data_IF_349278890910
#
_entry.id   IF_349278890910
#
_cell.length_a   1.000
_cell.length_b   1.000
_cell.length_c   1.000
_cell.angle_alpha   90.00
_cell.angle_beta   90.00
_cell.angle_gamma   90.00
#
_symmetry.space_group_name_H-M   'P 1'
#
loop_
_entity.id
_entity.type
_entity.pdbx_description
1 polymer ?
#
# COMPACT_ATOMS: atom_id res chain seq x y z
N UNK A 1 19.67 -5.31 16.44
CA UNK A 1 19.62 -5.64 14.94
C UNK A 1 18.67 -6.51 15.34
N UNK A 2 17.09 -6.73 15.06
CA UNK A 2 16.30 -7.76 15.21
C UNK A 2 16.36 -8.91 14.15
N UNK A 3 16.58 -10.18 14.32
CA UNK A 3 16.48 -10.91 13.09
C UNK A 3 15.05 -10.69 12.09
N UNK A 4 15.15 -11.21 10.89
CA UNK A 4 14.49 -11.49 9.67
C UNK A 4 12.88 -11.60 10.75
N UNK A 5 12.95 -12.45 11.57
CA UNK A 5 11.53 -12.75 12.27
C UNK A 5 11.25 -11.96 12.70
N UNK A 6 12.09 -11.25 13.58
CA UNK A 6 11.47 -9.77 14.65
C UNK A 6 10.98 -9.05 13.47
N UNK A 7 12.02 -8.72 12.52
CA UNK A 7 11.28 -7.46 11.40
C UNK A 7 9.69 -8.42 10.96
N UNK A 8 9.37 -9.63 10.74
CA UNK A 8 8.06 -9.43 10.03
C UNK A 8 7.14 -10.07 10.75
N UNK A 9 7.67 -10.17 12.68
CA UNK A 9 6.37 -9.83 13.42
C UNK A 9 5.75 -8.58 13.93
N UNK A 10 6.96 -7.65 13.54
CA UNK A 10 6.74 -6.20 13.72
C UNK A 10 6.05 -5.79 12.65
N UNK A 11 6.27 -5.83 11.56
CA UNK A 11 5.24 -5.51 10.10
C UNK A 11 4.12 -6.23 10.40
N UNK A 12 3.46 -7.46 10.70
CA UNK A 12 2.92 -8.03 11.07
C UNK A 12 1.43 -7.13 11.83
N UNK A 13 1.67 -7.13 13.25
CA UNK A 13 1.49 -5.97 14.56
C UNK A 13 0.77 -4.90 13.63
N UNK A 14 2.14 -4.27 12.54
CA UNK A 14 1.80 -2.37 12.28
C UNK A 14 0.61 -2.62 11.54
N UNK A 15 0.76 -3.82 10.44
CA UNK A 15 -0.40 -4.19 9.51
C UNK A 15 -1.76 -4.34 10.15
N UNK A 16 -1.66 -5.19 11.44
CA UNK A 16 -3.12 -5.31 11.77
C UNK A 16 -3.91 -3.94 12.43
N UNK A 17 -2.65 -3.40 13.10
CA UNK A 17 -3.21 -1.54 13.59
C UNK A 17 -3.66 -0.98 12.58
N UNK A 18 -2.79 -0.88 11.18
CA UNK A 18 -3.65 -0.40 10.20
C UNK A 18 -4.77 -0.58 9.74
N UNK A 19 -5.09 -1.79 9.34
CA UNK A 19 -6.44 -2.78 9.34
C UNK A 19 -7.55 -2.17 10.08
N UNK A 20 -7.20 -2.00 11.68
CA UNK A 20 -8.11 -1.88 12.45
C UNK A 20 -8.53 -0.59 12.22
N UNK A 21 -6.93 0.64 12.37
CA UNK A 21 -7.56 1.89 12.31
C UNK A 21 -8.40 2.49 11.36
N UNK A 22 -8.12 1.53 9.73
CA UNK A 22 -8.64 2.44 8.87
C UNK A 22 -10.14 1.66 8.62
N UNK A 23 -10.63 -0.23 9.66
CA UNK A 23 -12.02 -0.28 9.51
C UNK A 23 -12.83 0.47 10.87
N UNK A 24 -12.09 1.38 11.51
CA UNK A 24 -12.72 2.09 12.57
C UNK A 24 -13.31 3.63 11.56
N UNK A 25 -11.98 3.75 10.93
CA UNK A 25 -12.56 4.87 10.17
C UNK A 25 -13.94 4.66 9.43
N UNK A 26 -13.75 3.78 8.90
CA UNK A 26 -14.90 3.19 7.50
C UNK A 26 -16.38 3.55 8.22
N UNK A 27 -15.86 2.29 9.84
CA UNK A 27 -17.33 2.44 10.46
C UNK A 27 -18.14 3.85 10.61
N UNK A 28 -16.78 4.54 11.06
CA UNK A 28 -17.59 6.31 11.60
C UNK A 28 -18.13 6.69 10.76
N UNK A 29 -17.33 6.55 9.57
CA UNK A 29 -17.78 6.86 8.19
C UNK A 29 -19.47 6.52 7.75
N UNK A 30 -19.72 5.13 8.05
CA UNK A 30 -20.88 4.65 7.29
C UNK A 30 -21.76 4.63 9.13
N UNK A 31 -21.48 4.93 10.40
CA UNK A 31 -22.47 5.13 11.10
C UNK A 31 -23.25 6.83 11.34
N UNK A 32 -22.53 7.32 10.35
CA UNK A 32 -23.10 9.11 10.20
C UNK A 32 -24.09 9.37 9.16
N UNK A 33 -25.31 9.55 9.84
CA UNK A 33 -26.21 9.67 8.86
C UNK A 33 -25.75 11.44 7.92
N UNK A 34 -25.68 11.59 7.00
CA UNK A 34 -26.54 12.38 5.92
C UNK A 34 -26.73 13.96 6.62
N UNK A 35 -25.56 14.46 7.70
CA UNK A 35 -25.93 15.97 7.84
C UNK A 35 -24.37 16.53 7.18
N UNK A 36 -24.55 17.20 5.91
CA UNK A 36 -24.17 17.91 5.46
C UNK A 36 -23.23 18.99 5.92
N UNK A 37 -24.08 19.60 7.06
CA UNK A 37 -23.42 20.59 7.31
C UNK A 37 -22.90 20.88 9.09
N UNK A 38 -22.65 19.50 9.26
CA UNK A 38 -22.23 19.48 11.18
C UNK A 38 -20.66 18.84 10.45
N UNK A 39 -19.57 19.58 10.92
CA UNK A 39 -18.11 19.45 10.80
C UNK A 39 -18.10 17.95 12.14
N UNK A 40 -17.91 16.63 11.35
CA UNK A 40 -17.82 15.40 11.75
C UNK A 40 -17.46 15.37 13.27
N UNK A 41 -18.02 15.30 14.07
CA UNK A 41 -17.45 14.58 15.89
C UNK A 41 -16.82 13.18 15.50
N UNK A 42 -15.66 13.36 15.29
CA UNK A 42 -15.00 11.28 14.79
C UNK A 42 -14.31 11.44 13.52
N UNK A 43 -14.36 12.33 12.69
CA UNK A 43 -13.06 11.70 11.64
C UNK A 43 -12.13 12.74 11.93
N UNK A 44 -11.70 12.24 13.12
CA UNK A 44 -9.94 12.69 13.92
C UNK A 44 -8.96 13.06 12.50
N UNK A 45 -8.83 14.04 12.55
CA UNK A 45 -7.45 14.53 11.63
C UNK A 45 -6.12 13.72 12.14
N UNK A 46 -6.04 13.47 13.52
CA UNK A 46 -5.24 12.81 14.03
C UNK A 46 -4.88 11.35 13.92
N UNK A 47 -6.18 10.99 13.92
CA UNK A 47 -6.13 9.34 13.59
C UNK A 47 -6.05 8.95 12.17
N UNK A 48 -6.20 9.62 10.98
CA UNK A 48 -5.56 9.57 9.91
C UNK A 48 -3.92 9.84 9.59
N UNK A 49 -3.30 11.16 10.83
CA UNK A 49 -2.24 11.28 10.48
C UNK A 49 -1.55 9.92 11.34
N UNK A 50 -1.92 9.43 12.21
CA UNK A 50 -1.49 8.50 12.72
C UNK A 50 -1.61 7.14 11.77
N UNK A 51 -2.17 7.07 11.14
CA UNK A 51 -1.96 6.01 10.05
C UNK A 51 -1.15 6.50 8.72
N UNK A 52 -0.95 7.32 9.18
CA UNK A 52 -0.07 7.59 7.54
C UNK A 52 1.56 7.24 8.10
N UNK A 53 1.81 7.69 9.68
CA UNK A 53 2.94 7.13 10.47
C UNK A 53 3.29 5.75 10.66
N UNK A 54 2.28 5.35 10.63
CA UNK A 54 2.33 3.89 10.59
C UNK A 54 2.55 3.24 9.39
N UNK A 55 2.04 3.49 8.40
CA UNK A 55 2.16 3.39 6.79
C UNK A 55 3.20 3.66 6.68
N UNK A 56 4.29 4.44 7.03
CA UNK A 56 5.71 5.03 6.44
C UNK A 56 6.63 4.21 7.32
N UNK A 57 6.29 3.82 8.90
CA UNK A 57 6.99 2.93 9.07
C UNK A 57 7.31 1.35 8.86
N UNK A 58 5.68 1.15 8.13
CA UNK A 58 5.65 -0.45 7.60
C UNK A 58 6.50 -0.41 6.33
N UNK A 59 6.48 0.30 5.80
CA UNK A 59 7.38 0.74 4.58
C UNK A 59 8.94 0.72 5.16
N UNK A 60 9.33 1.32 5.56
CA UNK A 60 10.71 1.27 6.07
C UNK A 60 11.12 -0.38 6.51
N UNK A 61 10.36 -1.28 7.24
CA UNK A 61 10.51 -2.00 7.58
C UNK A 61 10.53 -2.65 6.85
N UNK A 62 9.59 -2.63 5.67
CA UNK A 62 9.22 -3.77 4.32
C UNK A 62 10.91 -3.60 4.08
N UNK A 63 11.20 -2.59 3.63
CA UNK A 63 12.61 -2.28 2.69
C UNK A 63 14.13 -2.59 3.82
N UNK A 64 13.84 -2.59 5.23
CA UNK A 64 15.08 -3.32 5.81
C UNK A 64 14.73 -4.97 5.69
N UNK A 65 14.01 -5.55 5.88
CA UNK A 65 13.29 -6.79 5.59
C UNK A 65 13.55 -7.39 4.47
N UNK A 66 13.25 -6.62 3.09
CA UNK A 66 14.07 -6.80 1.86
C UNK A 66 15.59 -6.98 1.55
N UNK A 67 15.99 -6.05 2.63
CA UNK A 67 17.42 -5.59 2.52
C UNK A 67 18.40 -7.33 3.42
N UNK A 68 17.49 -7.03 4.26
CA UNK A 68 17.97 -8.30 4.71
C UNK A 68 18.28 -9.73 4.03
N UNK A 69 17.01 -9.96 3.94
CA UNK A 69 16.44 -11.49 2.91
C UNK A 69 17.65 -11.37 1.81
N UNK A 70 17.54 -10.11 0.84
CA UNK A 70 18.50 -10.46 -0.18
C UNK A 70 20.07 -10.63 0.25
N UNK A 71 20.33 -9.90 1.22
CA UNK A 71 22.26 -10.38 2.10
C UNK A 71 22.11 -11.71 2.57
N UNK A 72 20.53 -12.13 3.05
CA UNK A 72 21.09 -13.71 3.77
C UNK A 72 20.63 -15.28 2.68
N UNK A 73 20.69 -14.52 1.11
CA UNK A 73 20.05 -15.55 0.73
C UNK A 73 20.46 -16.37 0.11
N UNK A 74 22.08 -16.35 0.54
CA UNK A 74 22.83 -17.58 0.06
C UNK A 74 23.20 -18.60 0.99
N UNK A 75 23.11 -18.27 2.13
CA UNK A 75 23.31 -18.98 3.34
C UNK A 75 21.90 -19.51 4.11
N UNK A 76 20.44 -19.22 3.77
CA UNK A 76 19.50 -20.01 4.11
C UNK A 76 18.79 -21.08 3.15
N UNK A 77 18.50 -22.53 3.53
CA UNK A 77 17.67 -23.39 3.27
C UNK A 77 16.03 -22.73 2.42
N UNK A 78 15.82 -21.98 4.09
CA UNK A 78 14.34 -21.37 3.68
C UNK A 78 14.18 -20.12 2.58
N UNK A 79 15.21 -20.10 1.90
CA UNK A 79 14.58 -19.17 1.10
C UNK A 79 13.49 -19.10 0.31
N UNK A 80 12.77 -20.03 0.07
CA UNK A 80 11.76 -19.58 -1.15
C UNK A 80 10.88 -19.32 -0.03
N UNK A 81 10.37 -19.29 1.42
CA UNK A 81 9.53 -19.29 2.39
C UNK A 81 9.61 -18.22 2.79
N UNK A 82 11.07 -17.26 3.30
CA UNK A 82 10.73 -15.90 3.57
C UNK A 82 10.54 -14.83 2.47
N UNK A 83 11.21 -15.63 0.92
CA UNK A 83 10.89 -14.82 -0.09
C UNK A 83 9.09 -14.48 -0.53
N UNK A 84 8.82 -15.56 -0.08
CA UNK A 84 6.79 -15.46 -0.21
C UNK A 84 6.46 -14.58 0.96
N UNK A 85 7.16 -14.80 2.04
CA UNK A 85 6.96 -13.95 3.66
C UNK A 85 7.05 -12.43 3.16
N UNK A 86 8.15 -12.00 2.59
CA UNK A 86 8.62 -10.59 2.14
C UNK A 86 7.35 -9.81 1.00
N UNK A 87 7.27 -11.01 0.06
CA UNK A 87 6.22 -10.32 -0.79
C UNK A 87 5.28 -10.88 -0.52
N UNK A 88 4.64 -11.01 0.40
CA UNK A 88 3.11 -10.96 0.71
C UNK A 88 2.81 -9.69 2.04
N UNK A 89 3.60 -9.08 2.67
CA UNK A 89 4.28 -7.90 3.52
C UNK A 89 3.94 -6.82 2.38
N UNK A 90 4.54 -6.90 1.43
CA UNK A 90 4.96 -6.01 0.37
C UNK A 90 3.83 -5.54 -0.19
N UNK A 91 2.84 -6.49 -0.78
CA UNK A 91 1.22 -6.76 -1.33
C UNK A 91 0.06 -6.18 0.04
N UNK A 92 0.80 -6.55 1.28
CA UNK A 92 -0.35 -5.76 1.88
C UNK A 92 0.25 -4.64 2.48
N UNK A 93 0.87 -4.42 2.05
CA UNK A 93 1.75 -2.71 2.58
C UNK A 93 0.96 -1.77 1.16
N UNK A 94 1.12 -1.82 0.15
CA UNK A 94 0.24 -1.40 -1.43
C UNK A 94 -1.06 -2.24 -1.16
N UNK A 95 -1.71 -2.79 -0.45
CA UNK A 95 -3.00 -2.88 -0.43
C UNK A 95 -3.65 -1.46 0.70
N UNK A 96 -3.25 -1.77 1.73
CA UNK A 96 -3.18 -0.96 2.82
C UNK A 96 -2.83 0.92 2.06
N UNK A 97 -1.85 0.79 1.37
CA UNK A 97 -1.66 2.33 1.14
C UNK A 97 -2.78 2.83 0.06
N UNK A 98 -3.20 2.09 -0.82
CA UNK A 98 -3.77 2.41 -1.46
C UNK A 98 -5.55 2.80 -1.04
N UNK A 99 -5.85 1.94 -0.19
CA UNK A 99 -6.97 2.13 0.81
C UNK A 99 -6.56 3.39 1.52
N UNK A 100 -6.15 3.62 2.37
CA UNK A 100 -5.69 5.13 2.92
C UNK A 100 -5.80 5.98 1.71
N UNK A 101 -4.90 5.98 0.92
CA UNK A 101 -4.85 7.23 -0.19
C UNK A 101 -6.49 7.63 -0.77
N UNK A 102 -7.17 6.07 -1.35
CA UNK A 102 -8.98 6.07 -1.60
C UNK A 102 -9.23 7.18 -0.86
N UNK A 103 -8.89 7.30 1.06
CA UNK A 103 -10.04 7.40 1.86
C UNK A 103 -9.88 8.91 2.22
N UNK A 104 -8.46 9.77 1.89
CA UNK A 104 -7.80 10.77 2.03
C UNK A 104 -8.32 11.39 0.55
N UNK A 105 -8.33 11.04 -0.60
CA UNK A 105 -8.99 11.50 -1.95
C UNK A 105 -10.52 11.96 -1.78
N UNK A 106 -11.18 10.87 -0.82
CA UNK A 106 -12.55 11.16 -0.89
C UNK A 106 -12.95 12.29 -0.04
N UNK A 107 -12.17 12.46 1.08
CA UNK A 107 -11.60 13.50 2.52
C UNK A 107 -11.42 14.71 1.46
N UNK A 108 -10.23 14.89 0.84
CA UNK A 108 -10.04 15.59 0.63
C UNK A 108 -11.18 16.30 -1.07
N UNK A 109 -11.82 15.49 -1.76
CA UNK A 109 -12.68 16.07 -2.89
C UNK A 109 -14.20 16.71 -2.00
N UNK A 110 -14.76 15.97 -0.82
CA UNK A 110 -15.59 16.33 0.17
C UNK A 110 -15.17 18.16 0.71
N UNK A 111 -13.71 18.53 1.06
CA UNK A 111 -13.30 20.05 1.64
C UNK A 111 -13.09 20.37 0.69
N UNK A 112 -12.79 19.87 -0.74
CA UNK A 112 -12.80 21.15 -1.92
C UNK A 112 -14.51 21.20 -1.99
N UNK A 113 -15.35 20.49 -2.57
CA UNK A 113 -16.63 20.45 -2.89
C UNK A 113 -17.81 21.50 -1.67
N UNK A 114 -17.04 21.37 -0.34
CA UNK A 114 -17.42 22.40 1.16
C UNK A 114 -16.79 23.71 0.60
N UNK A 115 -15.39 23.92 0.61
CA UNK A 115 -14.81 25.13 0.25
C UNK A 115 -15.52 25.91 -0.96
N UNK A 116 -15.69 25.77 -2.11
CA UNK A 116 -16.15 25.39 -3.29
C UNK A 116 -17.84 26.67 -3.00
N UNK A 117 -18.92 25.72 -2.04
CA UNK A 117 -20.15 26.05 -1.79
C UNK A 117 -20.07 27.40 -0.72
N UNK A 118 -18.52 26.96 -0.26
CA UNK A 118 -19.05 28.28 0.85
C UNK A 118 -18.17 29.46 0.25
N UNK A 119 -17.71 29.13 -0.64
CA UNK A 119 -17.33 30.76 -1.38
C UNK A 119 -18.88 31.13 -2.74
N UNK A 120 -19.55 29.83 -2.90
CA UNK A 120 -20.61 30.16 -3.53
C UNK A 120 -21.49 31.08 -2.60
N UNK A 121 -21.56 30.74 -1.26
CA UNK A 121 -22.48 31.34 -0.32
C UNK A 121 -21.87 32.73 0.19
N UNK A 122 -20.64 32.26 0.15
CA UNK A 122 -19.94 34.07 0.46
C UNK A 122 -20.04 35.17 -0.61
N UNK A 123 -20.53 34.55 -1.66
CA UNK A 123 -20.84 35.29 -2.80
C UNK A 123 -22.24 35.63 -3.04
N UNK A 124 -23.05 34.74 -2.81
CA UNK A 124 -24.72 35.08 -2.75
C UNK A 124 -24.68 36.37 -1.66
N UNK A 125 -24.42 35.70 -0.31
CA UNK A 125 -24.45 36.92 0.72
C UNK A 125 -23.69 38.23 0.63
N UNK A 126 -22.66 38.09 -0.20
CA UNK A 126 -22.64 39.43 -0.69
C UNK A 126 -22.93 40.19 -1.68
N UNK A 127 -23.90 39.71 -2.41
CA UNK A 127 -24.23 39.99 -3.99
C UNK A 127 -25.73 40.24 -3.08
N UNK A 128 -26.58 39.99 -2.05
CA UNK A 128 -27.67 40.56 -1.28
C UNK A 128 -27.55 41.85 -0.78
N UNK A 129 -26.20 41.61 0.05
CA UNK A 129 -25.78 42.81 0.83
C UNK A 129 -25.03 44.07 -0.45
N UNK A 130 -25.00 43.85 -1.28
CA UNK A 130 -24.41 44.60 -2.71
C UNK A 130 -25.79 45.74 -2.85
N UNK A 131 -26.68 45.50 -2.85
CA UNK A 131 -27.57 46.85 -3.37
C UNK A 131 -27.68 48.32 -2.17
N UNK A 132 -26.83 47.85 -1.21
CA UNK A 132 -26.98 49.30 -0.59
C UNK A 132 -25.30 49.48 0.02
N UNK A 133 -24.59 49.22 -0.85
CA UNK A 133 -22.92 49.14 -0.44
C UNK A 133 -21.99 49.42 -1.68
N UNK A 134 -22.49 49.73 -3.02
CA UNK A 134 -21.61 49.82 -4.38
C UNK A 134 -21.29 50.80 -4.54
N UNK A 135 -21.00 51.55 -3.47
CA UNK A 135 -20.21 52.71 -4.36
C UNK A 135 -18.94 53.07 -3.28
N UNK A 136 -18.97 52.80 -2.59
CA UNK A 136 -17.48 53.00 -1.62
C UNK A 136 -16.36 52.08 -1.67
N UNK A 137 -16.75 50.96 -1.35
CA UNK A 137 -15.88 49.63 -0.54
C UNK A 137 -15.21 48.38 -2.07
N UNK A 138 -15.49 49.06 -3.28
CA UNK A 138 -15.14 48.22 -3.63
C UNK A 138 -13.28 48.16 -4.55
N UNK A 139 -13.04 49.67 -3.80
CA UNK A 139 -11.23 49.38 -3.92
C UNK A 139 -10.71 49.01 -2.91
N UNK A 140 -10.70 49.50 -1.53
CA UNK A 140 -10.47 48.38 -0.26
C UNK A 140 -10.92 46.34 -0.40
N UNK A 141 -12.00 46.27 -1.36
CA UNK A 141 -12.13 44.89 -1.02
C UNK A 141 -11.12 44.38 -2.50
N UNK A 142 -10.63 44.73 -3.29
CA UNK A 142 -9.57 44.61 -3.93
C UNK A 142 -8.44 44.78 -3.72
N UNK A 143 -7.63 45.29 -2.75
CA UNK A 143 -6.32 45.20 -1.99
C UNK A 143 -6.85 43.85 -1.12
N UNK A 144 -7.53 43.79 -0.61
CA UNK A 144 -7.88 42.63 0.73
C UNK A 144 -7.82 41.12 -0.44
N UNK A 145 -8.51 41.07 -1.45
CA UNK A 145 -9.24 40.03 -2.67
C UNK A 145 -7.08 39.47 -3.19
N UNK A 146 -6.60 40.60 -3.12
CA UNK A 146 -5.49 40.70 -3.91
C UNK A 146 -4.27 40.08 -3.08
N UNK A 147 -4.20 40.27 -1.19
CA UNK A 147 -3.73 39.61 -0.55
C UNK A 147 -4.21 37.94 -0.07
N UNK A 148 -5.44 37.83 -0.47
CA UNK A 148 -5.88 36.83 0.26
C UNK A 148 -5.32 35.91 -0.89
N UNK A 149 -5.58 36.28 -2.52
CA UNK A 149 -5.15 35.57 -3.45
C UNK A 149 -3.63 34.74 -3.42
N UNK A 150 -2.58 35.74 -2.60
CA UNK A 150 -1.27 35.77 -2.82
C UNK A 150 -1.47 34.66 -1.65
N UNK A 151 -1.92 34.25 -0.40
CA UNK A 151 -1.95 33.26 0.27
C UNK A 151 -2.20 32.19 -0.44
N UNK A 152 -3.58 32.12 -1.28
CA UNK A 152 -3.56 30.80 -1.64
C UNK A 152 -3.03 30.55 -2.80
N UNK A 153 -2.48 31.29 -3.62
CA UNK A 153 -1.41 30.83 -4.42
C UNK A 153 0.13 30.27 -3.91
N UNK A 154 0.22 30.61 -2.63
CA UNK A 154 1.18 30.12 -1.82
C UNK A 154 0.83 28.38 -1.16
N UNK A 155 -0.32 28.49 -0.72
CA UNK A 155 -0.47 27.14 -0.21
C UNK A 155 -1.06 26.23 -1.48
N UNK A 156 -1.32 26.73 -2.50
CA UNK A 156 -1.54 25.99 -4.14
C UNK A 156 -0.13 26.11 -4.28
N UNK A 157 0.93 26.21 -4.12
CA UNK A 157 2.49 26.49 -4.73
C UNK A 157 2.98 25.38 -4.04
N UNK A 158 2.49 25.48 -2.24
CA UNK A 158 3.34 24.21 -1.17
C UNK A 158 2.31 23.22 -1.67
N UNK A 159 1.05 22.74 -2.07
CA UNK A 159 0.74 21.90 -2.27
C UNK A 159 1.00 20.80 -3.29
N UNK A 160 1.49 21.94 -4.40
CA UNK A 160 1.75 21.38 -5.81
C UNK A 160 3.59 21.33 -5.72
N UNK A 161 4.19 21.89 -5.16
CA UNK A 161 5.81 21.14 -4.60
C UNK A 161 5.69 19.64 -3.83
N UNK A 162 4.82 19.54 -2.72
CA UNK A 162 4.16 18.36 -2.02
C UNK A 162 3.64 17.31 -2.92
N UNK A 163 3.11 17.57 -3.94
CA UNK A 163 2.96 16.51 -5.28
C UNK A 163 4.07 16.24 -6.33
N UNK A 164 4.59 17.26 -6.44
CA UNK A 164 5.94 16.92 -6.98
C UNK A 164 6.81 16.14 -6.65
N UNK A 165 6.85 16.26 -5.54
CA UNK A 165 7.92 15.95 -4.79
C UNK A 165 7.61 14.20 -4.47
N UNK A 166 6.14 13.91 -4.26
CA UNK A 166 5.99 12.98 -4.08
C UNK A 166 6.11 12.00 -5.51
N UNK A 167 6.06 12.56 -6.68
CA UNK A 167 5.89 12.33 -8.14
C UNK A 167 7.39 12.01 -8.44
N UNK A 168 8.31 12.39 -7.93
CA UNK A 168 9.66 12.37 -8.23
C UNK A 168 10.08 11.31 -7.59
N UNK A 169 9.80 10.87 -5.99
CA UNK A 169 9.90 9.75 -5.56
C UNK A 169 9.62 8.43 -6.03
N UNK A 170 7.75 8.64 -6.62
CA UNK A 170 7.52 7.68 -7.57
C UNK A 170 8.26 6.73 -8.81
N UNK A 171 8.76 8.35 -9.51
CA UNK A 171 9.40 8.33 -10.67
C UNK A 171 10.69 7.47 -10.44
N UNK A 172 11.28 7.57 -8.82
CA UNK A 172 12.72 6.80 -9.14
C UNK A 172 12.30 5.80 -8.32
N UNK A 173 11.73 5.35 -7.74
CA UNK A 173 10.69 3.51 -7.40
C UNK A 173 10.59 2.87 -9.45
N UNK A 174 9.49 3.74 -9.59
CA UNK A 174 9.69 3.47 -11.02
C UNK A 174 10.79 2.74 -12.23
N UNK A 175 11.85 3.81 -11.89
CA UNK A 175 13.13 3.25 -12.74
C UNK A 175 13.89 2.48 -12.04
N UNK A 176 14.01 2.43 -10.76
CA UNK A 176 14.67 1.13 -10.22
C UNK A 176 13.80 -0.21 -10.44
N UNK A 177 12.49 -0.21 -10.33
CA UNK A 177 11.76 -1.38 -10.91
C UNK A 177 11.89 -1.50 -12.29
N UNK A 178 11.89 -0.73 -12.91
CA UNK A 178 12.23 -0.73 -14.61
C UNK A 178 13.29 -1.29 -14.78
N UNK A 179 14.66 -1.14 -14.10
CA UNK A 179 16.29 -1.71 -14.16
C UNK A 179 16.14 -2.90 -13.43
N UNK A 180 15.48 -3.34 -12.45
CA UNK A 180 15.17 -4.56 -11.85
C UNK A 180 14.11 -5.14 -12.74
N UNK A 181 13.47 -4.73 -13.39
CA UNK A 181 12.55 -5.60 -14.39
C UNK A 181 13.25 -5.81 -15.80
N UNK A 182 14.55 -5.46 -16.03
CA UNK A 182 14.78 -5.51 -17.28
C UNK A 182 16.06 -6.33 -16.74
N UNK A 183 16.70 -6.44 -15.16
CA UNK A 183 17.65 -7.67 -14.91
C UNK A 183 16.99 -8.49 -14.15
N UNK A 184 15.34 -9.33 -14.55
CA UNK A 184 14.82 -10.00 -13.80
C UNK A 184 14.38 -10.42 -15.76
N UNK A 185 13.89 -9.94 -16.71
CA UNK A 185 13.81 -10.26 -18.07
C UNK A 185 15.04 -11.01 -18.50
N UNK A 186 16.34 -10.52 -18.02
CA UNK A 186 17.68 -11.14 -18.26
C UNK A 186 17.96 -12.01 -17.77
N UNK A 187 17.50 -12.56 -16.42
CA UNK A 187 17.27 -13.34 -15.73
C UNK A 187 16.26 -14.70 -15.51
N UNK A 188 15.41 -14.14 -15.83
CA UNK A 188 14.16 -15.32 -16.07
C UNK A 188 14.13 -16.17 -17.60
N UNK A 189 15.52 -15.56 -18.45
CA UNK A 189 15.81 -15.99 -19.50
C UNK A 189 16.30 -17.74 -18.92
N UNK A 190 16.67 -18.16 -17.86
CA UNK A 190 17.60 -19.11 -17.28
C UNK A 190 16.73 -19.80 -16.50
N UNK A 191 15.50 -19.35 -16.06
CA UNK A 191 14.45 -19.75 -15.11
C UNK A 191 13.78 -21.54 -15.58
N UNK A 192 14.19 -21.13 -16.84
CA UNK A 192 13.18 -22.48 -17.37
C UNK A 192 13.91 -23.90 -16.73
N UNK A 193 15.20 -23.57 -16.29
CA UNK A 193 15.80 -25.08 -15.79
C UNK A 193 15.76 -24.80 -14.28
N UNK A 194 14.80 -23.80 -13.47
CA UNK A 194 15.21 -24.02 -12.09
C UNK A 194 13.27 -24.21 -12.10
N UNK A 195 12.43 -23.78 -12.56
CA UNK A 195 11.28 -24.59 -12.58
C UNK A 195 10.47 -25.80 -12.56
N UNK A 196 11.34 -26.36 -13.33
CA UNK A 196 11.98 -27.70 -13.79
C UNK A 196 12.44 -28.83 -13.14
N UNK A 197 13.22 -27.81 -11.46
CA UNK A 197 13.67 -28.42 -10.29
C UNK A 197 12.66 -28.47 -9.16
N UNK A 198 11.67 -27.66 -9.32
CA UNK A 198 10.65 -27.67 -8.35
C UNK A 198 9.84 -28.96 -8.36
N UNK A 199 9.41 -29.23 -9.61
CA UNK A 199 8.47 -30.51 -10.20
C UNK A 199 8.88 -32.18 -9.92
N UNK A 200 10.31 -32.02 -10.23
CA UNK A 200 11.03 -33.62 -9.61
C UNK A 200 10.60 -34.21 -8.61
N UNK A 201 10.30 -33.42 -7.30
CA UNK A 201 10.61 -33.82 -6.04
C UNK A 201 9.34 -34.52 -5.24
N UNK A 202 8.33 -34.24 -5.79
CA UNK A 202 7.13 -35.20 -6.07
C UNK A 202 6.71 -36.02 -6.71
N UNK A 203 7.32 -36.43 -7.99
CA UNK A 203 7.79 -37.11 -8.96
C UNK A 203 8.57 -38.69 -8.54
N UNK A 204 9.27 -38.21 -8.05
CA UNK A 204 10.74 -38.83 -7.62
C UNK A 204 10.44 -40.04 -6.66
N UNK A 205 9.44 -39.55 -5.30
CA UNK A 205 8.99 -40.03 -4.35
C UNK A 205 8.21 -40.90 -4.44
N UNK A 206 6.77 -40.79 -5.37
CA UNK A 206 5.90 -41.15 -6.21
C UNK A 206 6.81 -42.44 -6.92
N UNK A 207 7.80 -42.37 -7.73
CA UNK A 207 8.19 -43.36 -8.50
C UNK A 207 9.08 -44.79 -7.56
N UNK A 208 9.62 -44.06 -6.47
CA UNK A 208 10.39 -44.97 -5.63
C UNK A 208 9.71 -45.89 -4.53
N UNK A 209 8.22 -45.52 -4.35
CA UNK A 209 7.13 -45.94 -4.05
C UNK A 209 6.53 -46.90 -4.90
N UNK A 210 6.27 -46.66 -6.03
CA UNK A 210 5.87 -47.69 -6.87
C UNK A 210 6.74 -48.73 -7.58
N UNK A 211 8.00 -48.51 -7.63
CA UNK A 211 8.87 -49.76 -7.69
C UNK A 211 9.27 -50.78 -6.67
N UNK A 212 9.31 -50.10 -5.48
CA UNK A 212 9.20 -51.08 -4.14
C UNK A 212 7.70 -51.80 -3.82
N UNK A 213 6.45 -51.42 -4.33
CA UNK A 213 5.83 -52.17 -4.68
C UNK A 213 5.87 -53.39 -5.31
N UNK A 214 6.16 -53.14 -7.00
CA UNK A 214 6.42 -53.83 -7.68
C UNK A 214 7.78 -55.27 -7.87
N UNK A 215 8.71 -54.49 -7.15
CA UNK A 215 9.74 -55.42 -6.14
C UNK A 215 8.93 -56.89 -5.08
N UNK A 216 8.61 -55.99 -4.67
CA UNK A 216 7.67 -57.08 -3.43
C UNK A 216 6.64 -58.68 -4.28
N UNK A 217 5.74 -57.54 -4.99
CA UNK A 217 4.96 -58.55 -5.91
C UNK A 217 5.84 -59.99 -6.54
N UNK A 218 6.98 -59.38 -7.77
CA UNK A 218 7.54 -60.47 -7.88
C UNK A 218 8.47 -61.39 -6.99
N UNK A 219 8.79 -61.13 -5.74
CA UNK A 219 9.50 -61.69 -5.43
C UNK A 219 8.37 -62.91 -4.68
N UNK A 220 7.15 -62.29 -4.36
CA UNK A 220 6.52 -63.46 -4.23
C UNK A 220 5.63 -64.31 -4.70
N UNK A 221 6.13 -64.21 -6.26
CA UNK A 221 5.27 -64.82 -7.83
C UNK A 221 6.49 -65.65 -7.59
N UNK A 222 7.72 -65.26 -7.58
CA UNK A 222 8.62 -66.13 -7.83
C UNK A 222 9.01 -67.57 -7.01
N UNK A 223 8.74 -67.19 -5.43
CA UNK A 223 8.64 -67.78 -4.33
C UNK A 223 7.58 -68.90 -4.45
N UNK A 224 6.42 -68.37 -4.86
CA UNK A 224 5.70 -69.00 -5.03
C UNK A 224 5.60 -70.36 -6.25
N UNK A 225 5.86 -70.18 -7.38
CA UNK A 225 6.60 -70.90 -8.51
C UNK A 225 7.89 -71.51 -8.16
N UNK A 226 8.36 -71.44 -7.19
CA UNK A 226 9.31 -72.14 -6.85
C UNK A 226 9.15 -73.62 -5.96
N UNK A 227 7.91 -72.93 -4.87
CA UNK A 227 7.51 -73.85 -3.92
C UNK A 227 6.41 -74.95 -4.13
N UNK A 228 5.47 -74.92 -6.32
CA UNK A 228 4.64 -75.06 -6.58
C UNK A 228 5.11 -75.80 -7.59
#
# INVERSE_FOLDING_TARGET
MGTLSDLYAAARRIILELREGLERIERLEAASPTDPYMQKPGSSPDMTSQLRVKLTELQRINVDMEHMWRAQIAQRKDKDIWKRKVEGIAEETDSLRGALDKYLGREHRRQAEAKDRAELLKRGAAQDGKRVMSDFDAEAQAMASVNTSNKVLEDMFSAATGVLESYAMQRDRLKNAQRKALDVINTLGLSGTVLRRIDRRQLTDKWVSYVGMLVTIIVVVVVWKWTR
#
